data_IF_930222117744
#
_entry.id   IF_930222117744
#
_cell.length_a   1.000
_cell.length_b   1.000
_cell.length_c   1.000
_cell.angle_alpha   90.00
_cell.angle_beta   90.00
_cell.angle_gamma   90.00
#
_symmetry.space_group_name_H-M   'P 1'
#
loop_
_entity.id
_entity.type
_entity.pdbx_description
1 polymer ?
#
# COMPACT_ATOMS: atom_id res chain seq x y z
N UNK A 1 -15.76 30.28 -31.04
CA UNK A 1 -16.22 28.76 -31.45
C UNK A 1 -16.21 29.09 -32.70
N UNK A 2 -15.85 28.18 -33.60
CA UNK A 2 -15.47 28.44 -34.79
C UNK A 2 -16.80 27.54 -35.74
N UNK A 3 -17.46 27.95 -37.23
CA UNK A 3 -18.28 27.24 -37.83
C UNK A 3 -17.94 25.90 -37.74
N UNK A 4 -16.84 25.36 -38.31
CA UNK A 4 -16.26 23.69 -38.09
C UNK A 4 -16.46 23.24 -36.71
N UNK A 5 -16.38 23.80 -35.75
CA UNK A 5 -16.42 23.03 -34.79
C UNK A 5 -18.32 22.92 -34.51
N UNK A 6 -18.99 23.77 -34.92
CA UNK A 6 -20.34 23.15 -34.44
C UNK A 6 -21.09 22.26 -35.60
N UNK A 7 -20.36 22.62 -36.98
CA UNK A 7 -20.53 21.28 -37.46
C UNK A 7 -20.28 19.92 -36.96
N UNK A 8 -18.87 20.10 -36.77
CA UNK A 8 -18.53 18.47 -35.95
C UNK A 8 -19.15 18.09 -34.85
N UNK A 9 -19.54 19.16 -33.67
CA UNK A 9 -20.59 18.61 -32.73
C UNK A 9 -21.53 17.56 -33.32
N UNK A 10 -22.14 18.31 -34.52
CA UNK A 10 -23.40 17.21 -35.39
C UNK A 10 -23.52 16.52 -35.63
N UNK A 11 -22.07 16.06 -36.55
CA UNK A 11 -21.88 15.04 -37.16
C UNK A 11 -20.85 13.88 -35.94
N UNK A 12 -20.59 14.06 -34.61
CA UNK A 12 -19.91 13.27 -34.81
C UNK A 12 -19.73 13.56 -32.81
N UNK A 13 -20.53 13.69 -32.39
CA UNK A 13 -21.51 14.07 -30.80
C UNK A 13 -20.44 12.96 -29.99
N UNK A 14 -20.42 11.73 -30.26
CA UNK A 14 -20.28 11.18 -29.47
C UNK A 14 -17.94 11.57 -29.18
N UNK A 15 -17.45 12.50 -29.31
CA UNK A 15 -16.01 12.98 -29.74
C UNK A 15 -15.84 14.20 -28.70
N UNK A 16 -16.98 14.55 -28.69
CA UNK A 16 -16.86 16.02 -27.76
C UNK A 16 -18.07 15.20 -26.25
N UNK A 17 -18.31 14.21 -26.44
CA UNK A 17 -19.27 13.97 -24.71
C UNK A 17 -18.72 13.78 -23.92
N UNK A 18 -17.41 14.24 -23.42
CA UNK A 18 -16.47 14.60 -22.55
C UNK A 18 -16.13 15.68 -22.09
N UNK A 19 -16.34 16.84 -23.08
CA UNK A 19 -16.14 18.16 -22.80
C UNK A 19 -16.87 19.02 -21.67
N UNK A 20 -18.17 18.34 -22.05
CA UNK A 20 -19.43 18.93 -20.99
C UNK A 20 -19.61 18.42 -19.75
N UNK A 21 -18.66 17.41 -19.14
CA UNK A 21 -19.01 16.67 -17.64
C UNK A 21 -17.71 16.99 -16.66
N UNK A 22 -18.57 18.50 -15.50
CA UNK A 22 -17.79 19.07 -14.81
C UNK A 22 -16.85 18.41 -13.83
N UNK A 23 -15.41 17.90 -13.76
CA UNK A 23 -14.75 17.76 -12.75
C UNK A 23 -14.83 18.99 -12.22
N UNK A 24 -15.27 19.33 -11.02
CA UNK A 24 -15.48 20.03 -10.02
C UNK A 24 -13.76 20.30 -9.57
N UNK A 25 -13.26 21.50 -9.65
CA UNK A 25 -12.40 22.49 -9.47
C UNK A 25 -12.70 22.65 -7.73
N UNK A 26 -11.61 22.01 -7.04
CA UNK A 26 -11.53 22.40 -5.72
C UNK A 26 -10.48 23.66 -5.61
N UNK A 27 -11.44 25.12 -5.55
CA UNK A 27 -10.33 26.20 -4.96
C UNK A 27 -9.69 26.08 -4.12
N UNK A 28 -8.27 25.37 -4.60
CA UNK A 28 -7.10 25.92 -4.00
C UNK A 28 -7.27 27.33 -3.01
N UNK A 29 -6.77 27.13 -2.44
CA UNK A 29 -6.60 29.39 -1.86
C UNK A 29 -5.76 29.79 -2.71
N UNK A 30 -5.44 30.74 -3.01
CA UNK A 30 -4.79 31.30 -3.66
C UNK A 30 -3.64 32.29 -2.19
N UNK A 31 -2.71 31.43 -1.77
CA UNK A 31 -2.23 32.08 -1.09
C UNK A 31 -1.12 31.29 -1.05
N UNK A 32 -0.07 30.53 -1.76
CA UNK A 32 0.95 29.48 -1.72
C UNK A 32 1.72 29.79 -2.65
N UNK A 33 2.36 31.03 -2.43
CA UNK A 33 3.37 31.57 -4.21
C UNK A 33 4.15 30.17 -5.04
N UNK A 34 4.25 29.96 -6.21
CA UNK A 34 5.19 29.54 -7.05
C UNK A 34 6.48 28.89 -6.10
N UNK A 35 6.33 27.47 -5.65
CA UNK A 35 6.97 26.66 -5.18
C UNK A 35 7.74 25.75 -6.30
N UNK A 36 8.69 25.96 -7.27
CA UNK A 36 9.21 25.22 -8.03
C UNK A 36 9.38 23.90 -7.75
N UNK A 37 8.62 22.80 -8.52
CA UNK A 37 8.41 21.54 -8.81
C UNK A 37 10.36 21.60 -8.68
N UNK A 38 10.91 21.19 -7.60
CA UNK A 38 12.10 20.45 -7.01
C UNK A 38 12.11 19.17 -7.64
N UNK A 39 12.40 18.05 -8.24
CA UNK A 39 12.66 17.21 -7.82
C UNK A 39 13.83 16.57 -6.85
N UNK A 40 12.77 16.68 -5.66
CA UNK A 40 13.78 16.11 -4.56
C UNK A 40 14.79 14.85 -4.87
N UNK A 41 15.81 15.05 -4.88
CA UNK A 41 16.66 14.16 -4.91
C UNK A 41 16.56 13.56 -3.44
N UNK A 42 16.18 12.81 -3.13
CA UNK A 42 15.70 11.38 -1.83
C UNK A 42 17.66 11.46 -1.32
N UNK A 43 17.96 12.89 -0.28
CA UNK A 43 19.42 11.94 0.07
C UNK A 43 19.46 10.80 0.70
N UNK A 44 20.02 9.99 -0.08
CA UNK A 44 20.05 8.78 0.68
C UNK A 44 20.76 9.29 2.09
N UNK A 45 20.42 9.26 3.46
CA UNK A 45 20.97 8.70 4.56
C UNK A 45 21.82 7.53 4.70
N UNK A 46 23.19 7.50 4.25
CA UNK A 46 24.26 6.62 4.42
C UNK A 46 24.14 5.92 5.68
N UNK A 47 23.22 4.71 5.87
CA UNK A 47 23.43 4.15 7.24
C UNK A 47 25.03 3.78 7.08
N UNK A 48 25.49 4.17 8.60
CA UNK A 48 26.73 3.87 9.14
C UNK A 48 27.14 2.35 8.52
N UNK A 49 28.40 2.23 8.28
CA UNK A 49 29.05 1.01 7.46
C UNK A 49 28.70 -0.47 8.77
N UNK A 50 28.93 -0.05 10.06
CA UNK A 50 28.73 -1.27 11.18
C UNK A 50 26.60 -1.98 10.70
N UNK A 51 25.92 -0.75 10.87
CA UNK A 51 24.25 -0.39 10.84
C UNK A 51 24.13 -1.45 9.50
N UNK A 52 24.72 -0.87 8.59
CA UNK A 52 24.44 -1.93 7.64
C UNK A 52 24.83 -3.47 7.26
N UNK A 53 25.82 -3.80 8.12
CA UNK A 53 26.29 -5.12 8.27
C UNK A 53 25.48 -5.88 9.33
N UNK A 54 25.12 -4.73 10.38
CA UNK A 54 23.69 -5.64 11.01
C UNK A 54 22.62 -5.79 10.58
N UNK A 55 22.24 -4.56 9.84
CA UNK A 55 21.11 -4.90 8.97
C UNK A 55 21.35 -6.10 7.56
N UNK A 56 22.25 -6.26 7.23
CA UNK A 56 22.39 -7.67 6.12
C UNK A 56 22.63 -8.50 7.23
N UNK A 57 23.33 -8.81 8.13
CA UNK A 57 23.45 -10.30 9.20
C UNK A 57 21.57 -10.10 9.47
N UNK A 58 20.79 -9.40 10.13
CA UNK A 58 19.42 -9.31 9.87
C UNK A 58 18.70 -10.10 9.33
N UNK A 59 18.86 -9.56 7.84
CA UNK A 59 17.94 -9.71 6.79
C UNK A 59 18.25 -11.26 5.96
N UNK A 60 19.72 -11.46 6.01
CA UNK A 60 20.12 -12.78 6.64
C UNK A 60 19.86 -13.93 7.22
N UNK A 61 19.33 -13.50 8.87
CA UNK A 61 18.48 -14.62 9.33
C UNK A 61 17.03 -14.32 9.71
N UNK A 62 16.78 -13.76 8.77
CA UNK A 62 15.22 -14.01 8.23
C UNK A 62 14.50 -13.33 9.48
N UNK A 63 14.92 -12.51 9.98
CA UNK A 63 13.97 -11.30 11.02
C UNK A 63 12.74 -11.12 10.65
N UNK A 64 11.87 -10.49 11.04
CA UNK A 64 11.12 -9.98 11.18
C UNK A 64 11.36 -8.08 11.36
N UNK A 65 11.19 -7.08 10.79
CA UNK A 65 11.56 -6.29 11.76
C UNK A 65 10.58 -5.21 12.09
N UNK A 66 8.80 -6.13 12.10
CA UNK A 66 8.26 -5.93 13.14
C UNK A 66 7.75 -7.33 14.03
N UNK A 67 7.16 -7.10 14.86
CA UNK A 67 6.28 -8.10 16.12
C UNK A 67 5.18 -8.11 15.09
N UNK A 68 4.85 -9.16 14.96
CA UNK A 68 3.17 -9.97 14.04
C UNK A 68 2.44 -10.48 15.19
N UNK A 69 1.58 -9.97 15.73
CA UNK A 69 0.97 -10.81 17.01
C UNK A 69 -0.56 -11.10 16.51
N UNK A 70 -0.78 -12.37 16.24
CA UNK A 70 -1.94 -13.04 16.08
C UNK A 70 -3.04 -12.65 16.76
N UNK A 71 -4.38 -12.20 16.34
CA UNK A 71 -5.58 -12.30 16.65
C UNK A 71 -6.74 -12.78 16.35
N UNK A 72 -7.98 -12.93 17.67
CA UNK A 72 -8.73 -13.66 17.19
C UNK A 72 -10.32 -13.12 16.28
N UNK A 73 -10.36 -12.02 16.13
CA UNK A 73 -11.55 -10.99 15.89
C UNK A 73 -10.78 -10.00 14.83
N UNK A 74 -12.19 -10.45 14.00
CA UNK A 74 -11.73 -9.30 12.87
C UNK A 74 -11.86 -7.79 13.20
N UNK A 75 -11.20 -7.45 12.76
CA UNK A 75 -11.15 -5.62 13.22
C UNK A 75 -12.08 -4.92 11.94
N UNK A 76 -12.49 -3.68 12.71
CA UNK A 76 -13.13 -2.80 12.06
C UNK A 76 -12.39 -2.01 11.43
N UNK A 77 -12.53 -0.65 10.66
CA UNK A 77 -11.35 0.07 10.48
C UNK A 77 -11.17 1.11 11.91
N UNK A 78 -11.63 1.48 12.62
CA UNK A 78 -12.09 1.99 13.92
C UNK A 78 -11.49 1.22 15.38
N UNK A 79 -11.65 -0.03 15.07
CA UNK A 79 -11.17 -1.02 16.13
C UNK A 79 -9.43 -0.98 15.77
N UNK A 80 -9.23 -1.29 14.23
CA UNK A 80 -8.11 -0.68 13.81
C UNK A 80 -7.03 0.24 14.55
N UNK A 81 -7.63 1.25 13.99
CA UNK A 81 -7.10 2.87 14.79
C UNK A 81 -6.87 2.74 16.34
N UNK A 82 -8.19 2.41 16.83
CA UNK A 82 -7.93 2.57 18.28
C UNK A 82 -6.32 1.53 19.16
N UNK A 83 -6.84 0.36 17.87
CA UNK A 83 -5.44 -0.78 18.44
C UNK A 83 -4.39 0.38 18.37
N UNK A 84 -3.96 0.58 17.31
CA UNK A 84 -2.72 0.92 16.95
C UNK A 84 -2.26 2.28 17.25
N UNK A 85 -3.52 3.22 17.91
CA UNK A 85 -2.95 4.21 18.62
C UNK A 85 -2.47 4.04 20.16
N UNK A 86 -3.02 2.84 20.43
CA UNK A 86 -2.59 2.06 22.00
C UNK A 86 -1.52 1.08 22.10
N UNK A 87 -0.79 0.83 21.12
CA UNK A 87 -0.06 0.32 20.90
C UNK A 87 1.86 0.54 20.14
N UNK A 88 2.37 0.37 20.88
CA UNK A 88 3.94 0.46 20.58
C UNK A 88 4.45 0.51 19.02
N UNK A 89 5.52 0.86 18.41
CA UNK A 89 5.25 1.15 16.88
C UNK A 89 5.95 -0.25 16.46
N UNK A 90 6.21 -0.20 15.45
CA UNK A 90 6.48 -1.79 14.98
C UNK A 90 5.98 -3.27 15.74
N UNK A 91 4.71 -3.22 16.56
CA UNK A 91 4.07 -3.82 16.70
C UNK A 91 2.67 -4.24 15.48
N UNK A 92 2.67 -5.42 14.54
CA UNK A 92 1.77 -5.59 13.93
C UNK A 92 0.59 -6.63 14.01
N UNK A 93 -0.53 -6.50 14.63
CA UNK A 93 -1.65 -7.05 14.27
C UNK A 93 -2.44 -7.66 13.57
N UNK A 94 -2.55 -8.61 13.42
CA UNK A 94 -2.28 -10.18 12.12
C UNK A 94 -3.88 -10.82 12.48
N UNK A 95 -4.42 -10.92 11.40
CA UNK A 95 -5.85 -11.80 11.27
C UNK A 95 -5.49 -11.88 10.03
N UNK A 96 -5.83 -13.77 9.50
CA UNK A 96 -6.61 -14.40 8.77
C UNK A 96 -7.78 -15.42 9.18
N UNK A 97 -8.89 -15.38 8.20
CA UNK A 97 -10.68 -16.04 8.53
C UNK A 97 -10.56 -16.56 6.89
N UNK A 98 -11.51 -17.06 6.56
CA UNK A 98 -12.06 -17.75 5.33
C UNK A 98 -12.53 -16.41 4.42
N UNK A 99 -13.06 -15.51 5.21
CA UNK A 99 -13.02 -13.85 4.01
C UNK A 99 -12.63 -12.64 4.36
N UNK A 100 -11.44 -12.97 5.21
CA UNK A 100 -10.88 -11.63 5.74
C UNK A 100 -8.98 -11.97 5.98
N UNK A 101 -8.21 -11.45 5.45
CA UNK A 101 -7.37 -11.05 6.03
C UNK A 101 -6.59 -10.10 6.09
N UNK A 102 -6.22 -10.00 7.21
CA UNK A 102 -5.88 -7.84 8.01
C UNK A 102 -4.92 -8.46 8.61
N UNK A 103 -4.11 -6.93 8.46
CA UNK A 103 -2.78 -6.24 8.84
C UNK A 103 -2.96 -5.33 9.52
N UNK A 104 -2.63 -4.77 10.98
CA UNK A 104 -2.71 -3.25 11.31
C UNK A 104 -1.33 -3.16 11.91
N UNK A 105 -0.18 -2.31 11.32
CA UNK A 105 0.60 -1.48 11.89
C UNK A 105 0.72 -0.49 12.66
N UNK A 106 1.19 -0.28 13.39
CA UNK A 106 2.09 1.42 13.37
C UNK A 106 3.87 1.46 13.44
N UNK A 107 3.72 2.67 12.50
CA UNK A 107 5.26 2.57 11.86
C UNK A 107 6.30 3.66 12.41
N UNK A 108 7.01 3.76 13.04
CA UNK A 108 7.76 4.99 13.30
C UNK A 108 8.10 5.63 12.35
N UNK A 109 8.23 7.25 12.61
CA UNK A 109 9.35 8.08 11.39
C UNK A 109 10.20 7.41 10.88
N UNK A 110 10.57 7.73 9.30
CA UNK A 110 11.64 7.26 8.57
C UNK A 110 11.40 5.55 8.47
N UNK A 111 10.70 4.72 9.11
CA UNK A 111 10.46 3.57 8.50
C UNK A 111 10.97 2.47 7.30
N UNK A 112 10.29 3.79 6.24
CA UNK A 112 9.83 2.91 5.34
C UNK A 112 11.22 2.59 4.11
N UNK A 113 12.22 2.62 4.65
CA UNK A 113 13.43 2.85 3.70
C UNK A 113 14.60 2.01 4.92
N UNK A 114 14.00 1.26 5.89
CA UNK A 114 15.00 0.52 6.84
C UNK A 114 15.28 -0.49 5.96
N UNK A 115 14.85 -1.06 5.20
CA UNK A 115 15.21 -2.93 4.93
C UNK A 115 14.94 -2.60 3.44
N UNK A 116 15.52 -2.32 2.76
CA UNK A 116 16.16 -1.90 1.79
C UNK A 116 16.76 -2.90 0.92
N UNK A 117 17.63 -3.57 1.21
CA UNK A 117 18.55 -4.87 0.89
C UNK A 117 16.82 -6.54 0.67
N UNK A 118 17.12 -6.72 -1.03
CA UNK A 118 16.30 -7.73 -1.37
C UNK A 118 17.25 -9.04 -1.39
N UNK A 119 16.65 -9.92 -1.00
CA UNK A 119 17.63 -11.65 -0.99
C UNK A 119 16.68 -12.10 -2.02
N UNK A 120 16.98 -12.44 -3.27
CA UNK A 120 15.90 -13.30 -4.13
C UNK A 120 15.50 -14.40 -4.15
N UNK A 121 16.91 -15.19 -3.24
CA UNK A 121 16.89 -16.90 -2.93
C UNK A 121 15.31 -17.15 -2.09
N UNK A 122 14.95 -16.14 -1.28
CA UNK A 122 14.41 -16.31 -0.07
C UNK A 122 12.61 -16.14 -0.50
N UNK A 123 12.73 -14.99 -0.98
CA UNK A 123 11.59 -14.60 -2.16
C UNK A 123 10.68 -15.90 -2.97
N UNK A 124 12.00 -16.48 -3.22
CA UNK A 124 10.95 -17.43 -4.52
C UNK A 124 10.93 -19.13 -3.70
N UNK A 125 10.80 -19.10 -2.08
CA UNK A 125 10.38 -19.97 -1.68
C UNK A 125 9.01 -19.58 -1.15
N UNK A 126 8.19 -18.62 -0.88
CA UNK A 126 7.47 -18.44 -0.01
C UNK A 126 6.03 -18.50 -0.81
N UNK A 127 4.63 -19.22 -0.43
CA UNK A 127 4.00 -19.74 -0.75
C UNK A 127 2.86 -18.20 0.15
N UNK A 128 1.88 -17.42 -0.92
CA UNK A 128 1.09 -16.82 -0.08
C UNK A 128 -0.09 -17.42 0.87
N UNK A 129 -0.81 -16.92 1.74
CA UNK A 129 -1.93 -17.80 2.09
C UNK A 129 -3.01 -17.19 1.40
N UNK A 130 -2.97 -16.18 0.55
CA UNK A 130 -4.13 -16.01 -0.32
C UNK A 130 -3.64 -16.05 -1.78
N UNK A 131 -3.48 -16.73 -2.41
CA UNK A 131 -3.22 -17.22 -3.92
C UNK A 131 -4.27 -16.86 -5.36
N UNK A 132 -3.69 -16.81 -6.30
CA UNK A 132 -4.49 -17.32 -7.53
C UNK A 132 -5.01 -18.66 -7.77
N UNK A 133 -6.17 -19.50 -8.29
CA UNK A 133 -6.66 -20.09 -8.44
C UNK A 133 -6.22 -21.12 -10.20
N UNK A 134 -6.05 -19.78 -10.77
CA UNK A 134 -5.28 -19.96 -11.96
C UNK A 134 -3.67 -19.62 -12.05
N UNK A 135 -2.95 -20.37 -12.45
CA UNK A 135 -1.06 -20.01 -12.55
C UNK A 135 -1.70 -18.82 -13.56
N UNK A 136 -0.38 -17.69 -13.40
CA UNK A 136 -0.01 -17.33 -15.16
C UNK A 136 -0.26 -15.37 -15.10
N UNK A 137 -0.59 -14.94 -13.86
CA UNK A 137 -0.58 -13.55 -14.44
C UNK A 137 -0.26 -12.99 -13.09
N UNK A 138 0.03 -13.34 -11.49
CA UNK A 138 -0.26 -12.71 -10.32
C UNK A 138 1.53 -12.19 -9.99
N UNK A 139 1.44 -11.22 -9.53
CA UNK A 139 2.51 -10.59 -8.51
C UNK A 139 2.35 -11.14 -7.37
N UNK A 140 3.83 -11.69 -6.34
CA UNK A 140 3.50 -12.00 -5.15
C UNK A 140 3.72 -10.12 -4.62
N UNK A 141 2.60 -9.57 -4.12
CA UNK A 141 2.26 -8.41 -3.23
C UNK A 141 2.81 -8.29 -1.89
N UNK A 142 3.48 -7.78 -1.49
CA UNK A 142 3.30 -7.46 -0.09
C UNK A 142 2.17 -6.65 0.43
N UNK A 143 1.55 -7.27 1.70
CA UNK A 143 0.29 -6.15 2.41
C UNK A 143 0.94 -4.51 2.19
N UNK A 144 1.95 -5.19 3.18
CA UNK A 144 2.77 -3.08 3.18
C UNK A 144 4.03 -3.68 2.83
N UNK A 145 5.03 -2.50 2.04
CA UNK A 145 6.11 -2.63 1.27
C UNK A 145 7.29 -3.32 2.35
N UNK A 146 8.14 -3.96 1.93
CA UNK A 146 9.51 -4.50 2.23
C UNK A 146 9.79 -3.50 3.18
N UNK A 147 10.18 -2.84 2.84
CA UNK A 147 11.11 -1.79 3.51
C UNK A 147 10.74 -1.00 4.77
N UNK A 148 9.31 -0.98 5.13
CA UNK A 148 8.90 -1.08 6.24
C UNK A 148 9.20 -2.06 7.72
N UNK A 149 9.02 -3.62 7.18
CA UNK A 149 8.79 -4.66 8.21
C UNK A 149 9.93 -5.68 7.91
N UNK A 150 11.11 -5.50 6.69
CA UNK A 150 12.34 -6.53 6.17
C UNK A 150 12.15 -7.87 6.00
N UNK A 151 10.38 -8.38 6.23
CA UNK A 151 10.32 -9.79 6.06
C UNK A 151 10.06 -9.54 4.66
N UNK A 152 11.18 -10.68 4.04
CA UNK A 152 10.96 -10.86 2.76
C UNK A 152 10.56 -12.70 2.68
N UNK A 153 10.08 -13.24 4.00
CA UNK A 153 10.10 -14.80 4.45
C UNK A 153 8.71 -14.88 5.20
N UNK A 154 7.60 -13.44 5.22
CA UNK A 154 6.49 -14.25 6.08
C UNK A 154 5.34 -14.22 5.02
N UNK A 155 4.63 -15.41 5.24
CA UNK A 155 3.71 -15.56 4.25
C UNK A 155 2.25 -14.54 4.53
N UNK A 156 2.39 -14.43 5.88
CA UNK A 156 1.13 -13.92 6.50
C UNK A 156 1.24 -11.76 6.01
N UNK A 157 2.68 -11.81 5.09
CA UNK A 157 2.35 -10.69 4.85
C UNK A 157 2.42 -10.24 3.16
N UNK A 158 1.80 -11.67 2.42
CA UNK A 158 2.15 -12.02 0.93
C UNK A 158 1.01 -12.25 0.63
N UNK A 159 0.66 -11.70 -0.61
CA UNK A 159 -0.44 -12.33 -1.27
C UNK A 159 -0.38 -12.49 -2.80
N UNK A 160 -1.00 -13.08 -3.70
CA UNK A 160 -0.89 -13.12 -5.08
C UNK A 160 -1.68 -11.82 -5.08
N UNK A 161 -1.67 -10.55 -5.96
CA UNK A 161 -2.21 -9.98 -6.66
C UNK A 161 -2.19 -9.87 -8.31
N UNK A 162 -3.24 -8.45 -8.35
CA UNK A 162 -3.11 -8.34 -10.14
C UNK A 162 -1.83 -7.14 -10.43
N UNK A 163 -0.88 -7.97 -11.34
CA UNK A 163 0.83 -7.37 -11.65
C UNK A 163 0.14 -5.95 -12.15
N UNK A 164 -0.68 -5.62 -12.96
CA UNK A 164 -0.86 -4.05 -13.22
C UNK A 164 -1.45 -3.33 -11.81
N UNK A 165 -2.33 -3.72 -11.23
CA UNK A 165 -2.90 -2.90 -10.07
C UNK A 165 -1.30 -2.82 -8.84
N UNK A 166 -0.58 -4.02 -8.93
CA UNK A 166 0.24 -4.09 -8.10
C UNK A 166 1.72 -2.68 -8.28
N UNK A 167 1.81 -2.65 -9.45
CA UNK A 167 2.92 -1.99 -10.07
C UNK A 167 2.31 -0.43 -10.50
N UNK A 168 1.19 -0.49 -10.25
CA UNK A 168 0.71 1.09 -10.69
C UNK A 168 -0.15 1.58 -9.40
N UNK A 169 -1.02 1.30 -9.11
CA UNK A 169 -1.95 1.91 -8.39
C UNK A 169 -1.39 1.67 -6.89
N UNK A 170 -1.00 0.56 -6.50
CA UNK A 170 -0.89 0.48 -4.95
C UNK A 170 0.91 0.60 -4.68
N UNK A 171 1.93 0.50 -5.81
CA UNK A 171 2.65 1.46 -6.13
C UNK A 171 2.82 2.76 -5.77
N UNK A 172 1.79 3.26 -6.30
CA UNK A 172 1.57 5.01 -6.26
C UNK A 172 1.40 5.08 -4.64
N UNK A 173 0.05 4.52 -3.97
CA UNK A 173 0.00 4.67 -3.31
C UNK A 173 0.68 4.17 -1.85
N UNK A 174 1.90 3.35 -2.17
CA UNK A 174 2.95 3.00 -1.05
C UNK A 174 3.79 4.13 -1.03
N UNK A 175 4.25 4.40 -2.06
CA UNK A 175 5.00 5.83 -2.69
C UNK A 175 4.42 6.71 -1.58
N UNK A 176 3.54 7.52 -1.70
CA UNK A 176 2.90 8.66 -1.02
C UNK A 176 2.87 8.17 0.32
N UNK A 177 2.93 6.96 0.76
CA UNK A 177 3.13 6.95 2.45
C UNK A 177 4.30 6.61 2.89
N UNK A 178 4.96 6.48 1.54
CA UNK A 178 6.39 6.41 2.50
C UNK A 178 7.04 8.04 2.21
N UNK A 179 6.68 8.35 1.51
CA UNK A 179 7.02 10.36 1.68
C UNK A 179 6.41 10.84 2.61
N UNK A 180 5.37 10.29 3.25
CA UNK A 180 4.58 10.72 4.38
C UNK A 180 5.36 10.54 5.82
N UNK A 181 5.82 8.90 5.65
CA UNK A 181 6.23 8.53 6.70
C UNK A 181 7.87 8.70 7.06
N UNK A 182 9.02 9.43 5.77
CA UNK A 182 9.90 10.34 6.09
C UNK A 182 9.77 11.47 7.29
N UNK A 183 8.66 11.88 7.92
CA UNK A 183 8.56 13.08 8.77
C UNK A 183 7.66 12.86 9.67
N UNK A 184 6.98 11.93 9.77
CA UNK A 184 6.04 11.46 10.93
C UNK A 184 5.37 9.77 10.85
N UNK A 185 5.55 9.41 12.19
CA UNK A 185 4.45 8.18 12.46
C UNK A 185 3.36 7.84 11.76
N UNK A 186 3.28 6.55 10.90
CA UNK A 186 2.00 6.22 10.48
C UNK A 186 1.52 5.03 10.68
N UNK A 187 0.22 4.73 11.20
CA UNK A 187 -0.38 3.72 11.47
C UNK A 187 -1.14 3.33 10.08
N UNK A 188 -1.14 2.23 9.91
CA UNK A 188 -1.77 1.74 8.53
C UNK A 188 -2.50 0.37 8.94
N UNK A 189 -3.54 0.06 8.23
CA UNK A 189 -4.45 -0.78 8.67
C UNK A 189 -4.66 -1.19 7.02
N UNK A 190 -4.97 -2.22 6.44
CA UNK A 190 -5.26 -3.07 5.43
C UNK A 190 -5.60 -4.31 5.98
N UNK A 191 -7.22 -4.90 5.11
CA UNK A 191 -8.03 -5.29 5.05
C UNK A 191 -8.75 -5.74 3.07
N UNK A 192 -8.22 -6.89 3.27
CA UNK A 192 -8.35 -7.95 2.39
C UNK A 192 -9.52 -8.68 2.38
N UNK A 193 -10.45 -8.73 1.59
CA UNK A 193 -11.83 -9.17 1.75
C UNK A 193 -12.04 -9.89 0.45
N UNK A 194 -12.55 -11.33 0.78
CA UNK A 194 -13.15 -12.17 -0.55
C UNK A 194 -14.52 -11.63 -0.68
N UNK A 195 -14.55 -11.76 -2.04
CA UNK A 195 -16.41 -11.57 -2.54
C UNK A 195 -16.68 -12.92 -2.47
N UNK A 196 -18.36 -12.91 -2.88
CA UNK A 196 -18.79 -13.84 -3.10
C UNK A 196 -18.34 -14.85 -4.26
N UNK A 197 -17.80 -14.00 -5.43
CA UNK A 197 -17.51 -14.81 -6.86
C UNK A 197 -15.71 -14.66 -6.45
N UNK A 198 -15.47 -15.07 -5.39
CA UNK A 198 -14.32 -15.73 -5.33
C UNK A 198 -13.10 -14.14 -5.66
N UNK A 199 -13.51 -13.02 -6.14
CA UNK A 199 -12.75 -12.31 -6.26
C UNK A 199 -11.77 -11.20 -4.83
N UNK A 200 -11.04 -10.83 -4.96
CA UNK A 200 -10.91 -9.92 -3.71
C UNK A 200 -10.33 -8.58 -4.01
N UNK A 201 -11.06 -7.86 -2.76
CA UNK A 201 -10.76 -6.07 -2.73
C UNK A 201 -10.00 -5.97 -1.76
N UNK A 202 -8.94 -5.25 -1.79
CA UNK A 202 -8.07 -4.68 -1.00
C UNK A 202 -8.85 -3.71 -0.56
N UNK A 203 -8.89 -2.60 0.83
CA UNK A 203 -9.02 -1.78 1.32
C UNK A 203 -7.54 -1.42 2.08
N UNK A 204 -6.91 -0.32 1.90
CA UNK A 204 -5.85 0.20 2.81
C UNK A 204 -6.34 1.75 3.08
N UNK A 205 -6.16 1.70 4.37
CA UNK A 205 -6.15 3.13 5.16
C UNK A 205 -5.11 3.62 5.91
N UNK A 206 -4.23 4.47 5.56
CA UNK A 206 -3.56 5.23 6.65
C UNK A 206 -3.77 6.28 7.46
N UNK A 207 -3.61 6.82 8.70
CA UNK A 207 -3.79 7.44 9.66
C UNK A 207 -2.42 7.95 9.67
N UNK A 208 -2.55 9.21 10.69
CA UNK A 208 -1.19 10.19 11.63
C UNK A 208 -1.66 9.85 12.44
N UNK A 209 -0.54 10.37 13.40
CA UNK A 209 -0.74 10.12 14.92
C UNK A 209 -2.14 10.67 15.60
N UNK A 210 -2.69 11.76 14.89
CA UNK A 210 -3.17 12.71 15.66
C UNK A 210 -4.90 11.60 15.23
N UNK A 211 -5.14 10.83 14.26
CA UNK A 211 -5.91 9.96 14.04
C UNK A 211 -6.72 10.78 12.83
N UNK A 212 -6.20 11.63 11.93
CA UNK A 212 -6.52 12.06 10.76
C UNK A 212 -6.24 10.68 9.45
N UNK A 213 -7.37 10.73 8.53
CA UNK A 213 -6.83 9.85 7.67
C UNK A 213 -5.75 10.50 6.71
N UNK A 214 -5.00 9.99 6.42
CA UNK A 214 -3.64 10.42 5.49
C UNK A 214 -4.49 10.03 3.82
N UNK A 215 -4.63 8.81 3.54
CA UNK A 215 -4.87 8.32 2.77
C UNK A 215 -5.66 7.43 2.89
N UNK A 216 -6.34 6.68 2.11
CA UNK A 216 -7.88 5.84 1.99
C UNK A 216 -7.97 5.52 0.24
N UNK A 217 -7.99 3.84 0.12
CA UNK A 217 -7.81 3.54 -1.41
C UNK A 217 -8.74 1.68 -1.23
N UNK A 218 -8.88 1.72 -2.40
CA UNK A 218 -9.75 0.38 -2.28
C UNK A 218 -9.56 -0.20 -3.72
N UNK A 219 -8.39 -1.42 -3.95
CA UNK A 219 -8.53 -2.08 -5.24
C UNK A 219 -9.07 -3.43 -5.13
N UNK A 220 -9.70 -3.68 -6.57
CA UNK A 220 -10.20 -4.46 -7.04
C UNK A 220 -9.60 -5.49 -7.88
N UNK A 221 -9.74 -6.96 -6.90
CA UNK A 221 -8.70 -7.83 -8.33
C UNK A 221 -10.03 -8.89 -8.38
N UNK A 222 -10.09 -8.63 -10.01
CA UNK A 222 -11.37 -9.65 -10.21
C UNK A 222 -11.37 -10.86 -10.80
N UNK A 223 -9.89 -11.51 -9.91
CA UNK A 223 -9.50 -12.85 -10.60
C UNK A 223 -9.68 -13.81 -9.28
N UNK A 224 -9.49 -14.63 -9.87
CA UNK A 224 -9.94 -16.23 -8.61
C UNK A 224 -9.42 -16.78 -7.85
N UNK A 225 -9.35 -16.23 -6.55
CA UNK A 225 -8.28 -16.34 -5.63
C UNK A 225 -8.75 -17.85 -4.86
N UNK A 226 -7.91 -18.66 -4.17
CA UNK A 226 -7.49 -19.86 -3.15
C UNK A 226 -7.59 -19.07 -1.77
N UNK A 227 -8.18 -19.17 -0.56
CA UNK A 227 -7.93 -19.09 0.69
C UNK A 227 -7.03 -20.21 1.27
N UNK A 228 -6.33 -20.25 2.01
CA UNK A 228 -5.63 -21.07 2.42
C UNK A 228 -5.45 -21.51 4.69
#
# INVERSE_FOLDING_TARGET
MNIFERIGRWLTPYKYAFEDNDMVEYKLSEKATAVRRQRVKTKRQGLDEEAKKELSDFLERGEIGIKVVDINNIMSKEDAYIRLKSSDSHIGYFIHTDNHHQLAVKFEESSAWKYYERSNKRRMKLRPLIEYTKKGSSDRTHLIPVGFHGSENDERLLIDFDSTINRQNLRKFEEYVSGVNEKSEVLWFIDIVRQDDDSVIWNAVVWDEDGRIIIEDQFHDRNKFRWR
#
